data_IF_733583654238
#
_entry.id   IF_733583654238
#
_cell.length_a   1.000
_cell.length_b   1.000
_cell.length_c   1.000
_cell.angle_alpha   90.00
_cell.angle_beta   90.00
_cell.angle_gamma   90.00
#
_symmetry.space_group_name_H-M   'P 1'
#
loop_
_entity.id
_entity.type
_entity.pdbx_description
1 polymer ?
#
# COMPACT_ATOMS: atom_id res chain seq x y z
N UNK A 1 1.19 -8.53 -10.32
CA UNK A 1 1.01 -6.74 -10.18
C UNK A 1 0.11 -6.31 -11.16
N UNK A 2 -0.80 -6.04 -10.75
CA UNK A 2 -1.80 -5.49 -12.26
C UNK A 2 -1.60 -4.16 -12.14
N UNK A 3 -1.55 -3.09 -13.31
CA UNK A 3 -1.37 -1.63 -13.09
C UNK A 3 -2.39 -1.30 -13.88
N UNK A 4 -3.44 -0.21 -13.69
CA UNK A 4 -4.42 0.79 -14.32
C UNK A 4 -3.85 2.04 -14.06
N UNK A 5 -3.88 2.74 -15.19
CA UNK A 5 -4.10 4.11 -15.35
C UNK A 5 -5.37 4.76 -15.71
N UNK A 6 -5.92 5.24 -14.98
CA UNK A 6 -7.24 6.22 -14.39
C UNK A 6 -7.41 6.83 -15.62
N UNK A 7 -6.08 7.90 -16.43
CA UNK A 7 -6.07 8.82 -17.60
C UNK A 7 -6.93 9.95 -17.31
N UNK A 8 -7.15 10.34 -16.17
CA UNK A 8 -7.72 11.84 -15.39
C UNK A 8 -6.98 12.70 -15.90
N UNK A 9 -6.71 14.02 -16.47
CA UNK A 9 -6.04 15.05 -16.68
C UNK A 9 -5.79 15.56 -15.58
N UNK A 10 -5.11 16.56 -15.09
CA UNK A 10 -4.74 17.66 -14.21
C UNK A 10 -4.51 19.06 -14.83
N UNK A 11 -5.96 19.91 -14.95
CA UNK A 11 -5.20 20.83 -15.57
C UNK A 11 -4.69 22.43 -14.66
N UNK A 12 -4.89 22.07 -13.70
CA UNK A 12 -4.30 22.85 -12.35
C UNK A 12 -2.56 22.86 -12.18
N UNK A 13 -2.25 21.42 -12.62
CA UNK A 13 -0.83 21.47 -12.37
C UNK A 13 -0.16 21.94 -13.73
N UNK A 14 -0.62 21.63 -14.99
CA UNK A 14 0.05 21.66 -16.40
C UNK A 14 -1.12 21.71 -17.51
N UNK A 15 -0.41 22.44 -18.61
CA UNK A 15 -1.75 22.16 -19.67
C UNK A 15 -1.56 20.90 -20.20
N UNK A 16 -0.85 20.25 -19.96
CA UNK A 16 -0.92 18.86 -21.03
C UNK A 16 -1.66 17.70 -19.66
N UNK A 17 -1.76 18.25 -18.48
CA UNK A 17 -2.45 17.33 -17.37
C UNK A 17 -2.14 16.37 -16.81
N UNK A 18 -0.78 16.46 -17.19
CA UNK A 18 0.47 14.76 -16.76
C UNK A 18 0.80 15.23 -14.89
N UNK A 19 0.81 13.87 -14.62
CA UNK A 19 1.43 14.33 -13.16
C UNK A 19 2.29 13.08 -12.87
N UNK A 20 3.42 13.38 -11.90
CA UNK A 20 4.33 12.57 -11.81
C UNK A 20 3.57 11.43 -10.63
N UNK A 21 4.62 10.02 -10.86
CA UNK A 21 3.69 8.81 -10.39
C UNK A 21 4.90 7.95 -9.79
N UNK A 22 5.90 8.62 -9.73
CA UNK A 22 7.74 7.92 -9.91
C UNK A 22 7.37 7.16 -7.98
N UNK A 23 6.78 7.69 -7.03
CA UNK A 23 6.77 7.50 -5.64
C UNK A 23 5.51 6.99 -5.25
N UNK A 24 4.70 7.05 -6.31
CA UNK A 24 3.30 6.21 -5.70
C UNK A 24 2.94 5.08 -5.63
N UNK A 25 3.70 4.13 -6.53
CA UNK A 25 3.38 2.79 -6.59
C UNK A 25 3.92 2.24 -5.24
N UNK A 26 5.19 2.39 -4.50
CA UNK A 26 5.54 2.04 -3.52
C UNK A 26 4.79 3.30 -1.57
N UNK A 27 4.23 3.84 -2.13
CA UNK A 27 3.50 4.73 -1.14
C UNK A 27 2.49 3.26 -0.41
N UNK A 28 1.34 3.50 -0.58
CA UNK A 28 0.53 2.23 -0.19
C UNK A 28 0.61 0.79 -0.16
N UNK A 29 1.78 0.41 -0.52
CA UNK A 29 2.09 -0.98 -0.72
C UNK A 29 2.08 -1.56 0.33
N UNK A 30 2.76 -1.32 1.56
CA UNK A 30 2.94 -1.37 3.19
C UNK A 30 2.09 -1.48 3.59
N UNK A 31 1.15 -0.48 3.45
CA UNK A 31 -0.38 -0.36 3.95
C UNK A 31 -1.96 -1.81 3.66
N UNK A 32 -1.37 -1.89 2.18
CA UNK A 32 -2.36 -2.41 1.82
C UNK A 32 -2.25 -4.18 2.18
N UNK A 33 -0.81 -4.63 2.12
CA UNK A 33 -0.44 -5.44 2.55
C UNK A 33 -0.69 -6.13 4.18
N UNK A 34 -0.31 -5.11 5.39
CA UNK A 34 -0.78 -5.50 6.42
C UNK A 34 -2.54 -5.07 6.46
N UNK A 35 -3.06 -4.28 6.10
CA UNK A 35 -4.13 -4.30 6.43
C UNK A 35 -5.35 -5.74 5.72
N UNK A 36 -4.66 -6.26 4.61
CA UNK A 36 -5.04 -8.20 4.26
C UNK A 36 -4.44 -8.26 5.12
N UNK A 37 -3.66 -8.44 6.07
CA UNK A 37 -3.12 -9.20 7.01
C UNK A 37 -3.95 -9.10 7.96
N UNK A 38 -4.40 -7.94 8.50
CA UNK A 38 -5.39 -7.47 9.26
C UNK A 38 -6.81 -8.75 8.99
N UNK A 39 -7.05 -8.14 8.18
CA UNK A 39 -8.79 -8.82 7.14
C UNK A 39 -8.49 -10.51 7.49
N UNK A 40 -7.56 -10.73 6.93
CA UNK A 40 -7.09 -12.79 6.79
C UNK A 40 -7.25 -13.05 8.76
N UNK A 41 -6.61 -12.16 9.50
CA UNK A 41 -6.42 -12.62 11.06
C UNK A 41 -6.59 -12.21 12.14
N UNK A 42 -7.78 -11.21 11.68
CA UNK A 42 -7.47 -10.27 13.06
C UNK A 42 -6.69 -9.56 13.90
N UNK A 43 -5.47 -10.03 13.93
CA UNK A 43 -4.04 -9.31 14.42
C UNK A 43 -3.57 -8.52 13.62
N UNK A 44 -3.62 -7.00 14.08
CA UNK A 44 -3.09 -5.74 13.65
C UNK A 44 -1.74 -5.27 14.01
N UNK A 45 -0.76 -5.46 13.06
CA UNK A 45 0.47 -5.00 13.34
C UNK A 45 1.19 -3.19 12.58
N UNK A 46 1.93 -3.13 13.81
CA UNK A 46 1.68 -1.54 13.41
C UNK A 46 3.68 -1.02 13.31
N UNK A 47 4.06 -2.14 13.16
CA UNK A 47 5.68 -1.63 13.26
C UNK A 47 6.37 -2.76 12.34
N UNK A 48 6.76 -2.73 10.98
CA UNK A 48 7.38 -2.78 10.08
C UNK A 48 8.81 -3.04 10.66
N UNK A 49 9.60 -3.58 9.49
CA UNK A 49 8.93 -4.83 8.63
C UNK A 49 7.99 -5.72 8.99
N UNK A 50 7.16 -6.29 8.17
CA UNK A 50 6.51 -7.31 8.56
C UNK A 50 6.65 -8.71 8.19
N UNK A 51 7.67 -9.06 9.18
CA UNK A 51 8.46 -10.32 9.37
C UNK A 51 7.12 -11.65 9.69
N UNK A 52 7.95 -13.10 8.92
CA UNK A 52 6.97 -13.56 9.71
C UNK A 52 6.98 -14.20 11.18
N UNK A 53 8.22 -14.43 11.81
CA UNK A 53 8.33 -14.13 13.29
C UNK A 53 7.39 -13.31 14.37
N UNK A 54 7.24 -12.00 13.80
CA UNK A 54 6.35 -10.71 14.33
C UNK A 54 4.96 -11.38 13.80
N UNK A 55 4.41 -11.67 13.16
CA UNK A 55 3.24 -12.35 12.25
C UNK A 55 2.63 -13.56 13.59
N UNK A 56 3.74 -14.69 13.58
CA UNK A 56 3.80 -15.89 14.20
C UNK A 56 3.67 -15.59 15.46
N UNK A 57 4.48 -14.17 16.34
CA UNK A 57 4.21 -14.05 17.45
C UNK A 57 2.83 -13.57 18.15
N UNK A 58 2.30 -12.78 16.89
CA UNK A 58 0.88 -12.55 17.67
C UNK A 58 -0.46 -13.26 16.95
N UNK A 59 -0.30 -14.77 16.27
CA UNK A 59 -1.54 -15.45 15.97
C UNK A 59 -1.35 -16.34 17.16
N UNK A 60 -0.57 -16.75 17.96
CA UNK A 60 0.20 -17.76 19.14
C UNK A 60 -0.02 -17.21 20.54
N UNK A 61 0.19 -15.42 20.48
CA UNK A 61 -0.01 -14.79 21.90
C UNK A 61 -1.49 -14.92 21.86
#
# INVERSE_FOLDING_TARGET
ILVEALNIPDPHISELGARGIGEIGCVGTPAAITNAVFHATGQRLRSLPLTPDKLLKALVG
#
